data_IF_502296535617
#
_entry.id   IF_502296535617
#
_cell.length_a   1.000
_cell.length_b   1.000
_cell.length_c   1.000
_cell.angle_alpha   90.00
_cell.angle_beta   90.00
_cell.angle_gamma   90.00
#
_symmetry.space_group_name_H-M   'P 1'
#
loop_
_entity.id
_entity.type
_entity.pdbx_description
1 polymer ?
#
# COMPACT_ATOMS: atom_id res chain seq x y z
N UNK A 1 76.83 69.47 9.06
CA UNK A 1 75.80 70.07 8.19
C UNK A 1 74.76 68.73 8.20
N UNK A 2 73.40 68.80 8.41
CA UNK A 2 72.67 67.79 8.45
C UNK A 2 72.27 67.41 6.73
N UNK A 3 72.16 65.96 6.48
CA UNK A 3 71.44 65.68 5.80
C UNK A 3 70.71 64.27 5.67
N UNK A 4 69.66 64.17 6.84
CA UNK A 4 68.32 63.29 7.01
C UNK A 4 68.03 62.72 5.46
N UNK A 5 67.92 61.25 5.06
CA UNK A 5 67.73 60.73 4.05
C UNK A 5 65.97 60.30 4.62
N UNK A 6 65.11 60.11 4.01
CA UNK A 6 64.24 59.13 4.86
C UNK A 6 64.35 57.83 4.39
N UNK A 7 64.38 56.78 4.68
CA UNK A 7 64.10 55.46 4.17
C UNK A 7 62.09 55.32 3.94
N UNK A 8 61.63 55.22 2.48
CA UNK A 8 60.38 55.12 2.07
C UNK A 8 59.58 53.94 2.08
N UNK A 9 59.16 53.55 3.45
CA UNK A 9 58.71 52.23 3.72
C UNK A 9 57.58 51.86 2.08
N UNK A 10 57.72 51.14 1.54
CA UNK A 10 56.55 50.39 0.72
C UNK A 10 55.62 49.70 1.19
N UNK A 11 54.26 49.92 1.42
CA UNK A 11 53.42 49.05 2.05
C UNK A 11 53.25 48.85 0.37
N UNK A 12 52.75 47.74 -0.10
CA UNK A 12 52.06 46.90 -1.22
C UNK A 12 50.58 46.76 -0.56
N UNK A 13 49.69 47.47 -1.01
CA UNK A 13 48.50 47.45 -0.58
C UNK A 13 47.85 46.47 -2.09
N UNK A 14 47.16 45.17 -2.01
CA UNK A 14 47.16 44.65 -3.16
C UNK A 14 45.46 44.90 -2.49
N UNK A 15 44.90 45.47 -3.82
CA UNK A 15 43.33 45.98 -3.81
C UNK A 15 42.59 44.62 -4.74
N UNK A 16 42.20 43.68 -4.66
CA UNK A 16 41.79 42.88 -5.19
C UNK A 16 40.68 43.43 -5.76
N UNK A 17 40.23 44.32 -6.67
CA UNK A 17 39.18 44.89 -7.46
C UNK A 17 38.33 43.62 -8.06
N UNK A 18 37.53 43.34 -7.56
CA UNK A 18 36.61 42.38 -8.50
C UNK A 18 35.83 42.87 -9.42
N UNK A 19 35.62 42.50 -10.69
CA UNK A 19 34.89 43.04 -11.79
C UNK A 19 33.22 42.68 -11.44
N UNK A 20 32.60 43.42 -11.21
CA UNK A 20 31.18 42.96 -11.09
C UNK A 20 30.47 43.38 -12.39
N UNK A 21 29.35 42.83 -13.10
CA UNK A 21 28.99 42.59 -14.48
C UNK A 21 27.14 43.27 -13.83
N UNK A 22 27.10 44.44 -14.34
CA UNK A 22 25.59 45.04 -14.53
C UNK A 22 25.01 45.57 -16.12
N UNK A 23 24.30 45.10 -16.66
CA UNK A 23 23.94 45.38 -17.80
C UNK A 23 22.67 46.62 -17.53
N UNK A 24 23.23 47.54 -17.34
CA UNK A 24 22.73 48.87 -17.51
C UNK A 24 21.86 49.16 -16.07
N UNK A 25 22.96 48.87 -15.27
CA UNK A 25 23.31 49.58 -14.09
C UNK A 25 24.24 50.50 -13.22
N UNK A 26 23.95 51.51 -12.72
CA UNK A 26 25.37 52.48 -12.07
C UNK A 26 26.13 51.50 -11.07
N UNK A 27 25.19 50.72 -10.20
CA UNK A 27 26.11 50.21 -9.38
C UNK A 27 25.72 48.69 -9.60
N UNK A 28 26.81 48.02 -10.18
CA UNK A 28 26.80 46.49 -10.42
C UNK A 28 26.35 45.43 -8.95
N UNK A 29 25.29 45.19 -8.35
CA UNK A 29 25.43 44.57 -7.38
C UNK A 29 25.94 42.52 -7.94
N UNK A 30 25.85 42.16 -8.85
CA UNK A 30 26.35 41.06 -9.33
C UNK A 30 27.35 40.35 -9.75
N UNK A 31 27.82 39.75 -8.99
CA UNK A 31 29.58 38.68 -9.35
C UNK A 31 28.93 37.93 -10.42
N UNK A 32 29.35 37.91 -11.47
CA UNK A 32 29.68 36.85 -12.74
C UNK A 32 31.01 36.50 -12.87
N UNK A 33 30.99 34.80 -12.25
CA UNK A 33 31.82 34.21 -12.78
C UNK A 33 32.30 32.94 -13.48
N UNK A 34 32.91 33.02 -14.99
CA UNK A 34 32.96 32.31 -15.92
C UNK A 34 34.20 31.97 -16.21
N UNK A 35 34.81 30.88 -15.90
CA UNK A 35 36.22 30.03 -15.73
C UNK A 35 36.11 29.47 -17.03
N UNK A 36 38.00 29.15 -17.86
CA UNK A 36 37.84 28.72 -18.89
C UNK A 36 37.26 27.30 -19.21
N UNK A 37 36.02 27.44 -20.60
CA UNK A 37 35.50 26.05 -20.41
C UNK A 37 34.37 25.54 -19.07
N UNK A 38 34.33 25.84 -18.04
CA UNK A 38 34.23 25.53 -16.84
C UNK A 38 33.10 26.86 -15.72
N UNK A 39 32.17 26.46 -15.55
CA UNK A 39 31.05 26.44 -14.84
C UNK A 39 30.55 27.96 -14.24
N UNK A 40 29.32 28.57 -14.52
CA UNK A 40 28.52 29.65 -14.11
C UNK A 40 27.71 30.00 -13.01
N UNK A 41 28.51 31.09 -12.40
CA UNK A 41 27.61 31.37 -11.20
C UNK A 41 26.70 32.36 -10.89
N UNK A 42 25.70 32.44 -9.95
CA UNK A 42 24.80 33.67 -9.71
C UNK A 42 24.20 33.33 -7.99
N UNK A 43 24.27 34.32 -8.01
CA UNK A 43 24.11 34.36 -6.22
C UNK A 43 23.31 35.76 -5.21
N UNK A 44 22.43 35.59 -4.47
CA UNK A 44 21.58 36.54 -3.79
C UNK A 44 22.61 37.66 -3.05
N UNK A 45 23.83 37.98 -2.62
CA UNK A 45 24.46 38.53 -2.58
C UNK A 45 24.58 39.69 -4.00
N UNK A 46 24.06 39.62 -4.94
CA UNK A 46 24.00 40.56 -5.99
C UNK A 46 23.05 41.34 -5.83
N UNK A 47 21.37 41.19 -5.68
CA UNK A 47 20.34 42.28 -5.60
C UNK A 47 19.96 42.55 -4.02
N UNK A 48 20.34 41.88 -2.77
CA UNK A 48 19.99 43.56 -2.06
C UNK A 48 18.99 42.31 -0.92
N UNK A 49 18.49 41.25 -1.77
CA UNK A 49 17.72 40.56 -1.00
C UNK A 49 18.21 39.99 0.33
N UNK A 50 18.43 40.64 1.55
CA UNK A 50 18.89 39.93 3.18
C UNK A 50 17.60 38.16 2.67
N UNK A 51 18.66 36.99 3.21
CA UNK A 51 17.91 35.37 3.53
C UNK A 51 16.83 35.98 4.83
N UNK A 52 16.01 36.01 4.91
CA UNK A 52 15.02 35.23 5.90
C UNK A 52 15.57 34.24 6.87
N UNK A 53 16.64 33.27 6.47
CA UNK A 53 16.65 32.69 6.98
C UNK A 53 18.29 32.63 7.23
N UNK A 54 18.94 32.85 8.55
CA UNK A 54 20.69 32.67 8.67
C UNK A 54 21.10 31.64 8.34
N UNK A 55 21.89 31.24 6.83
CA UNK A 55 22.14 30.13 6.86
C UNK A 55 22.43 29.75 5.38
N UNK A 56 21.39 30.12 4.51
CA UNK A 56 21.63 29.54 3.17
C UNK A 56 21.70 31.03 1.88
N UNK A 57 22.55 31.29 1.67
CA UNK A 57 22.31 32.08 0.88
C UNK A 57 21.90 31.77 -0.84
N UNK A 58 21.29 31.95 -1.23
CA UNK A 58 20.77 31.54 -2.71
C UNK A 58 21.45 31.83 -3.66
N UNK A 59 22.45 30.90 -4.58
CA UNK A 59 22.73 30.89 -6.04
C UNK A 59 22.31 29.51 -6.62
N UNK A 60 22.51 29.84 -7.91
CA UNK A 60 22.77 29.80 -9.47
C UNK A 60 24.19 29.05 -9.70
N UNK A 61 24.41 27.80 -10.02
CA UNK A 61 25.59 26.99 -10.80
C UNK A 61 25.14 26.28 -12.22
N UNK A 62 26.04 26.43 -12.40
CA UNK A 62 25.66 25.85 -14.00
C UNK A 62 27.05 25.06 -14.18
N UNK A 63 27.36 23.65 -14.34
CA UNK A 63 28.46 23.24 -14.70
C UNK A 63 28.65 22.64 -15.84
N UNK A 64 29.14 23.54 -17.17
CA UNK A 64 28.79 23.21 -17.93
C UNK A 64 29.93 22.03 -18.59
N UNK A 65 30.85 21.55 -17.85
CA UNK A 65 31.83 20.24 -18.04
C UNK A 65 31.28 18.75 -17.78
N UNK A 66 30.04 19.04 -16.71
CA UNK A 66 29.44 17.96 -16.54
C UNK A 66 27.41 18.15 -16.65
N UNK A 67 27.08 19.46 -17.18
CA UNK A 67 25.87 19.11 -18.15
C UNK A 67 24.91 19.28 -16.62
N UNK A 68 25.30 19.87 -15.57
CA UNK A 68 24.75 19.57 -14.46
C UNK A 68 24.56 20.87 -13.42
N UNK A 69 23.20 21.23 -13.11
CA UNK A 69 22.61 22.49 -12.46
C UNK A 69 22.38 22.41 -11.21
N UNK A 70 22.45 23.63 -9.94
CA UNK A 70 22.56 23.67 -9.26
C UNK A 70 21.62 24.74 -8.86
N UNK A 71 20.51 25.28 -7.77
CA UNK A 71 19.73 26.24 -7.63
C UNK A 71 19.48 26.14 -6.11
N UNK A 72 19.28 27.29 -5.46
CA UNK A 72 19.26 27.61 -4.03
C UNK A 72 20.31 28.03 -3.23
N UNK A 73 20.00 27.28 -1.87
CA UNK A 73 21.04 27.79 -0.49
C UNK A 73 22.14 26.60 -0.16
N UNK A 74 23.37 26.80 -0.04
CA UNK A 74 24.45 25.50 0.65
C UNK A 74 24.20 26.49 2.22
N UNK A 75 24.06 25.40 3.25
CA UNK A 75 24.24 26.04 4.77
C UNK A 75 26.00 26.50 4.66
N UNK A 76 25.39 27.80 6.20
CA UNK A 76 26.47 28.52 6.01
C UNK A 76 27.41 28.25 7.10
N UNK A 77 27.59 27.21 7.40
CA UNK A 77 28.07 26.17 8.31
C UNK A 77 29.78 26.62 8.19
N UNK A 78 30.77 27.47 8.82
CA UNK A 78 31.70 28.75 8.48
C UNK A 78 32.77 27.57 7.96
N UNK A 79 32.92 26.19 7.98
CA UNK A 79 34.21 25.91 7.47
C UNK A 79 34.12 25.14 6.48
N UNK A 80 32.58 24.47 5.80
CA UNK A 80 32.37 23.67 4.57
C UNK A 80 31.37 23.68 3.59
N UNK A 81 31.83 24.44 2.58
CA UNK A 81 30.58 24.62 1.56
C UNK A 81 31.29 23.82 0.24
N UNK A 82 31.13 22.09 0.79
CA UNK A 82 30.97 21.52 -0.01
C UNK A 82 30.08 20.70 -0.84
N UNK A 83 28.59 20.89 -0.66
CA UNK A 83 27.74 20.63 -0.96
C UNK A 83 27.40 20.58 -2.30
N UNK A 84 27.90 21.52 -3.07
CA UNK A 84 27.93 21.41 -4.30
C UNK A 84 29.36 21.49 -5.22
N UNK A 85 30.21 21.52 -4.42
CA UNK A 85 31.38 21.12 -5.08
C UNK A 85 32.09 20.18 -6.08
N UNK A 86 32.67 20.51 -6.81
CA UNK A 86 32.81 19.63 -8.27
C UNK A 86 32.88 17.96 -7.27
N UNK A 87 33.55 17.55 -6.59
CA UNK A 87 33.29 16.07 -6.13
C UNK A 87 31.66 15.76 -5.82
N UNK A 88 31.39 16.82 -5.56
CA UNK A 88 29.57 16.10 -5.14
C UNK A 88 28.61 16.77 -6.01
N UNK A 89 29.14 16.84 -7.09
CA UNK A 89 28.11 16.98 -8.84
C UNK A 89 28.67 15.78 -9.69
N UNK A 90 27.44 14.99 -9.99
CA UNK A 90 27.44 13.85 -10.37
C UNK A 90 27.20 14.69 -12.03
N UNK A 91 27.43 13.79 -13.07
CA UNK A 91 27.48 14.40 -14.75
C UNK A 91 25.56 14.30 -15.21
N UNK A 92 25.10 15.60 -15.52
CA UNK A 92 23.58 15.68 -16.00
C UNK A 92 22.98 15.66 -14.87
N UNK A 93 23.34 15.98 -13.62
CA UNK A 93 22.36 16.06 -12.50
C UNK A 93 21.66 17.24 -12.14
N UNK A 94 20.82 17.26 -11.27
CA UNK A 94 20.20 18.53 -10.97
C UNK A 94 19.86 18.86 -9.58
N UNK A 95 19.87 19.42 -8.96
CA UNK A 95 19.82 19.63 -7.59
C UNK A 95 18.86 21.38 -7.17
N UNK A 96 18.15 21.26 -6.34
CA UNK A 96 17.14 22.54 -6.37
C UNK A 96 16.90 22.58 -4.86
N UNK A 97 16.88 23.79 -4.10
CA UNK A 97 16.54 24.27 -2.84
C UNK A 97 17.78 24.13 -2.08
N UNK A 98 17.68 23.55 -0.24
CA UNK A 98 18.57 24.28 0.19
C UNK A 98 19.49 22.65 1.21
N UNK A 99 20.90 23.12 0.92
CA UNK A 99 21.28 21.74 1.51
C UNK A 99 21.36 20.65 0.76
N UNK A 100 21.45 20.51 -0.25
CA UNK A 100 21.16 19.46 -2.00
C UNK A 100 22.57 18.72 -2.00
N UNK A 101 22.05 17.43 -2.52
CA UNK A 101 23.25 16.85 -3.37
C UNK A 101 23.01 16.08 -4.21
N UNK A 102 23.26 16.49 -5.29
CA UNK A 102 22.61 15.50 -6.61
C UNK A 102 24.19 15.02 -7.10
N UNK A 103 25.17 13.75 -6.21
CA UNK A 103 26.03 13.79 -6.27
C UNK A 103 26.01 12.39 -7.41
N UNK A 104 25.29 11.27 -7.62
CA UNK A 104 25.23 10.55 -8.59
C UNK A 104 24.76 11.05 -9.82
N UNK A 105 25.87 10.53 -11.22
CA UNK A 105 25.27 10.39 -12.53
C UNK A 105 23.74 10.03 -12.83
N UNK A 106 23.34 11.24 -13.75
CA UNK A 106 21.91 11.52 -14.14
C UNK A 106 21.36 12.00 -12.52
N UNK A 107 21.52 12.30 -11.91
CA UNK A 107 20.87 12.10 -10.55
C UNK A 107 19.83 13.29 -10.25
N UNK A 108 19.17 13.21 -9.73
CA UNK A 108 18.07 14.65 -9.27
C UNK A 108 17.97 14.80 -7.57
N UNK A 109 18.00 16.08 -7.33
CA UNK A 109 17.88 15.84 -5.70
C UNK A 109 17.44 17.54 -5.39
N UNK A 110 16.01 17.76 -5.37
CA UNK A 110 14.98 18.69 -4.76
C UNK A 110 14.79 18.67 -3.41
N UNK A 111 14.39 20.00 -2.69
CA UNK A 111 13.88 20.38 -1.30
C UNK A 111 15.18 20.46 -0.56
N UNK A 112 14.99 20.19 0.91
CA UNK A 112 15.46 20.70 2.24
C UNK A 112 16.37 19.54 2.45
N UNK A 113 17.53 19.47 2.59
CA UNK A 113 18.86 18.21 3.41
C UNK A 113 18.61 17.18 2.19
N UNK A 114 18.10 17.05 1.12
CA UNK A 114 18.43 16.31 0.20
C UNK A 114 19.67 15.40 -0.31
N UNK A 115 19.67 14.15 -0.74
CA UNK A 115 20.71 13.55 -1.57
C UNK A 115 20.15 12.69 -2.12
N UNK A 116 20.83 12.96 -3.29
CA UNK A 116 20.77 11.08 -4.58
C UNK A 116 22.08 11.06 -5.29
N UNK A 117 22.32 9.99 -4.11
CA UNK A 117 23.90 9.75 -4.46
C UNK A 117 24.09 8.19 -5.68
N UNK A 118 22.88 7.33 -5.68
CA UNK A 118 22.85 6.29 -6.77
C UNK A 118 22.60 6.78 -8.19
N UNK A 119 23.11 6.29 -9.07
CA UNK A 119 23.13 6.49 -10.64
C UNK A 119 21.85 6.55 -10.72
N UNK A 120 20.94 7.49 -11.65
CA UNK A 120 19.93 7.60 -11.90
C UNK A 120 18.99 7.89 -11.06
N UNK A 121 19.48 8.13 -9.49
CA UNK A 121 18.75 8.55 -8.33
C UNK A 121 17.60 9.77 -8.45
N UNK A 122 16.45 9.57 -7.77
CA UNK A 122 15.54 10.57 -7.47
C UNK A 122 15.55 11.18 -5.97
N UNK A 123 15.71 12.22 -5.24
CA UNK A 123 15.76 12.26 -3.81
C UNK A 123 14.61 13.63 -3.81
N UNK A 124 14.02 13.42 -3.58
CA UNK A 124 12.16 15.55 -3.56
C UNK A 124 11.92 15.51 -2.24
N UNK A 125 11.64 16.61 -1.49
CA UNK A 125 11.28 16.54 0.02
C UNK A 125 12.35 17.15 0.93
N UNK A 126 12.13 16.82 2.13
CA UNK A 126 13.17 17.12 3.66
C UNK A 126 13.44 15.91 3.89
N UNK A 127 15.04 15.84 3.94
CA UNK A 127 15.68 14.53 4.35
C UNK A 127 15.51 13.54 3.52
N UNK A 128 15.60 13.66 2.43
CA UNK A 128 15.42 12.41 1.65
C UNK A 128 16.23 11.67 1.28
N UNK A 129 17.07 10.41 0.85
CA UNK A 129 17.99 10.28 0.55
C UNK A 129 18.05 8.91 -0.47
N UNK A 130 18.42 9.16 -1.57
CA UNK A 130 18.75 7.82 -2.54
C UNK A 130 19.55 7.45 -3.27
N UNK A 131 20.17 6.65 -2.60
CA UNK A 131 21.48 6.22 -2.37
C UNK A 131 21.62 4.68 -3.31
N UNK A 132 20.65 3.87 -3.71
CA UNK A 132 20.44 2.98 -4.93
C UNK A 132 20.77 3.50 -6.30
N UNK A 133 21.02 2.80 -6.66
CA UNK A 133 20.96 2.55 -8.40
C UNK A 133 19.69 2.94 -8.83
N UNK A 134 19.36 3.51 -9.79
CA UNK A 134 17.86 3.81 -10.18
C UNK A 134 16.63 3.73 -8.79
N UNK A 135 17.07 4.24 -8.10
CA UNK A 135 16.36 4.60 -6.58
C UNK A 135 15.53 5.87 -6.73
N UNK A 136 14.51 5.62 -5.75
CA UNK A 136 13.57 7.11 -5.87
C UNK A 136 12.86 7.62 -4.27
N UNK A 137 13.71 8.48 -3.59
CA UNK A 137 13.07 8.51 -2.30
C UNK A 137 12.26 10.16 -2.25
N UNK A 138 10.75 10.10 -1.66
CA UNK A 138 10.44 11.28 -1.98
C UNK A 138 9.36 11.76 -0.66
N UNK A 139 9.16 12.55 0.28
CA UNK A 139 8.69 12.91 1.25
C UNK A 139 9.59 14.06 2.04
N UNK A 140 9.32 13.17 3.86
CA UNK A 140 9.92 13.68 5.13
C UNK A 140 11.06 12.37 4.98
N UNK A 141 12.07 12.76 5.69
CA UNK A 141 12.90 11.53 6.29
C UNK A 141 12.46 10.09 5.94
N UNK A 142 13.09 9.88 3.99
CA UNK A 142 13.26 8.60 4.19
C UNK A 142 14.53 8.26 3.01
N UNK A 143 14.76 6.90 2.72
CA UNK A 143 15.85 6.25 2.35
C UNK A 143 15.51 5.14 1.34
N UNK A 144 15.81 5.59 -0.06
CA UNK A 144 15.73 4.42 -0.84
C UNK A 144 17.30 3.81 -1.00
N UNK A 145 17.78 3.34 -0.41
CA UNK A 145 19.00 2.09 -0.41
C UNK A 145 19.18 1.36 -1.32
N UNK A 146 18.20 0.76 -1.98
CA UNK A 146 18.16 -0.35 -2.72
C UNK A 146 18.38 0.29 -4.20
N UNK A 147 18.75 -0.96 -5.11
CA UNK A 147 18.66 -0.57 -6.61
C UNK A 147 17.26 -0.98 -6.62
N UNK A 148 16.77 0.12 -7.91
CA UNK A 148 15.81 0.04 -8.19
C UNK A 148 14.49 -0.07 -7.21
N UNK A 149 14.59 0.82 -6.19
CA UNK A 149 13.72 0.91 -5.20
C UNK A 149 12.90 2.58 -4.95
N UNK A 150 11.31 2.37 -4.59
CA UNK A 150 11.18 3.69 -4.89
C UNK A 150 10.32 3.50 -2.95
N UNK A 151 10.57 5.26 -2.38
CA UNK A 151 9.82 4.93 -1.14
C UNK A 151 9.34 6.44 -1.04
N UNK A 152 8.18 6.25 -0.58
CA UNK A 152 7.49 8.03 -0.22
C UNK A 152 6.83 7.72 1.16
N UNK A 153 7.03 8.92 1.87
CA UNK A 153 6.79 9.06 3.55
C UNK A 153 6.17 10.30 3.63
N UNK A 154 5.30 10.17 4.89
CA UNK A 154 4.98 11.73 5.34
C UNK A 154 5.76 12.59 6.45
N UNK A 155 5.52 13.07 7.04
CA UNK A 155 6.05 14.22 7.79
C UNK A 155 6.08 13.49 9.15
N UNK A 156 4.97 12.23 9.61
CA UNK A 156 4.71 11.50 10.64
C UNK A 156 6.37 10.81 11.66
N UNK A 157 7.54 10.93 10.44
CA UNK A 157 8.49 10.37 11.38
C UNK A 157 9.18 11.69 12.17
N UNK A 158 9.67 10.83 13.47
CA UNK A 158 10.43 11.84 14.40
C UNK A 158 11.86 12.36 13.47
N UNK A 159 12.44 13.83 14.23
CA UNK A 159 14.15 14.32 13.34
C UNK A 159 14.47 12.74 14.52
N UNK A 160 15.56 12.15 13.31
CA UNK A 160 16.40 10.92 13.55
C UNK A 160 16.06 9.53 13.91
N UNK A 161 14.51 9.77 12.68
CA UNK A 161 14.21 8.15 12.81
C UNK A 161 13.48 8.56 10.85
N UNK A 162 14.22 6.79 10.53
CA UNK A 162 14.73 7.16 8.96
C UNK A 162 13.76 5.95 8.35
N UNK A 163 12.56 5.85 7.73
CA UNK A 163 12.34 4.52 6.68
C UNK A 163 13.30 4.25 5.87
N UNK A 164 13.84 3.02 5.60
CA UNK A 164 14.61 2.41 4.64
C UNK A 164 14.23 1.46 4.05
N UNK A 165 14.21 1.52 2.88
CA UNK A 165 14.03 0.63 1.79
C UNK A 165 14.62 -0.89 2.01
N UNK A 166 14.15 -2.04 2.08
CA UNK A 166 14.77 -3.60 2.67
C UNK A 166 15.12 -4.32 1.64
N UNK A 167 14.75 -4.09 -0.11
CA UNK A 167 15.03 -5.09 -1.31
C UNK A 167 15.00 -4.24 -2.02
N UNK A 168 16.40 -4.77 -3.22
CA UNK A 168 16.06 -3.84 -4.60
C UNK A 168 14.26 -4.53 -5.14
N UNK A 169 14.44 -3.15 -6.10
CA UNK A 169 13.03 -3.48 -6.86
C UNK A 169 11.63 -3.43 -6.06
N UNK A 170 11.90 -2.65 -4.68
CA UNK A 170 10.98 -2.58 -3.85
C UNK A 170 10.44 -1.11 -3.81
N UNK A 171 8.91 -0.94 -3.77
CA UNK A 171 7.98 -0.47 -3.20
C UNK A 171 7.64 -0.12 -2.32
N UNK A 172 8.02 1.02 -1.07
CA UNK A 172 7.76 0.87 0.53
C UNK A 172 6.85 2.51 0.51
N UNK A 173 5.82 2.51 1.06
CA UNK A 173 4.79 3.58 1.68
C UNK A 173 4.73 3.68 2.80
N UNK A 174 5.16 5.01 3.60
CA UNK A 174 4.44 5.13 4.78
C UNK A 174 3.90 6.21 4.96
N UNK A 175 2.43 6.34 5.04
CA UNK A 175 1.74 7.45 5.92
C UNK A 175 0.88 6.78 7.31
N UNK A 176 0.67 7.45 7.90
CA UNK A 176 0.37 7.22 9.43
C UNK A 176 -1.18 7.49 9.72
N UNK A 177 -1.60 8.67 8.57
CA UNK A 177 -2.90 8.62 8.61
C UNK A 177 -3.61 7.68 7.36
N UNK A 178 -3.08 6.31 7.19
CA UNK A 178 -3.70 5.07 6.39
C UNK A 178 -3.46 5.64 5.27
N UNK A 179 -4.30 5.02 4.10
CA UNK A 179 -4.54 4.89 2.51
C UNK A 179 -5.74 5.09 2.53
N UNK A 180 -5.76 6.07 1.14
CA UNK A 180 -7.16 5.54 0.25
C UNK A 180 -7.31 5.31 -1.16
N UNK A 181 -7.87 4.76 -1.27
CA UNK A 181 -7.61 4.36 -3.19
C UNK A 181 -9.44 4.25 -3.92
N UNK A 182 -9.47 5.26 -4.26
CA UNK A 182 -10.80 5.51 -5.15
C UNK A 182 -10.87 5.37 -6.61
N UNK A 183 -11.52 4.74 -6.97
CA UNK A 183 -11.75 4.34 -8.04
C UNK A 183 -12.75 4.54 -9.49
N UNK A 184 -13.58 5.31 -8.79
CA UNK A 184 -15.01 5.49 -9.65
C UNK A 184 -15.04 7.18 -9.41
N UNK A 185 -15.82 7.73 -10.76
CA UNK A 185 -15.71 9.46 -10.64
C UNK A 185 -16.37 10.41 -9.53
N UNK A 186 -15.48 10.61 -9.35
CA UNK A 186 -15.49 11.63 -7.25
C UNK A 186 -16.37 12.61 -8.59
N UNK A 187 -16.50 13.21 -9.58
CA UNK A 187 -17.22 14.50 -10.34
C UNK A 187 -18.75 14.30 -10.14
N UNK A 188 -18.96 12.69 -10.51
CA UNK A 188 -20.65 12.27 -10.72
C UNK A 188 -20.82 11.63 -9.72
N UNK A 189 -20.46 10.73 -8.93
CA UNK A 189 -21.05 9.54 -8.90
C UNK A 189 -21.31 9.97 -7.03
N UNK A 190 -20.95 11.29 -6.29
CA UNK A 190 -21.18 11.96 -5.10
C UNK A 190 -20.57 10.90 -3.75
N UNK A 191 -20.44 9.83 -4.19
CA UNK A 191 -19.99 8.48 -3.47
C UNK A 191 -18.97 7.51 -3.90
N UNK A 192 -17.70 8.04 -4.09
CA UNK A 192 -16.77 7.10 -5.07
C UNK A 192 -16.28 5.68 -3.97
N UNK A 193 -16.33 4.99 -4.90
CA UNK A 193 -15.83 3.06 -5.19
C UNK A 193 -14.38 3.36 -4.60
N UNK A 194 -14.45 2.39 -3.63
CA UNK A 194 -12.40 2.27 -3.33
C UNK A 194 -12.64 1.16 -2.43
N UNK A 195 -10.93 1.17 -1.68
CA UNK A 195 -10.81 0.78 -0.37
C UNK A 195 -9.91 1.48 0.31
N UNK A 196 -9.94 1.24 1.15
CA UNK A 196 -9.12 2.42 2.38
C UNK A 196 -8.23 1.32 3.49
N UNK A 197 -7.46 2.08 3.87
CA UNK A 197 -6.75 1.34 5.25
C UNK A 197 -6.49 2.30 6.09
N UNK A 198 -6.88 2.08 7.46
CA UNK A 198 -7.46 3.01 8.25
C UNK A 198 -5.73 3.09 9.33
N UNK A 199 -6.12 4.68 9.85
CA UNK A 199 -4.30 4.27 11.04
C UNK A 199 -4.08 3.22 11.74
N UNK A 200 -3.07 2.33 11.44
CA UNK A 200 -2.89 1.49 12.64
C UNK A 200 -4.05 0.42 12.06
N UNK A 201 -4.40 0.20 11.36
CA UNK A 201 -5.26 -1.16 10.44
C UNK A 201 -4.27 -1.91 9.69
N UNK A 202 -4.37 -3.12 9.54
CA UNK A 202 -3.30 -4.07 9.24
C UNK A 202 -4.02 -5.02 8.28
N UNK A 203 -5.09 -4.21 8.06
CA UNK A 203 -5.83 -5.05 6.45
C UNK A 203 -6.93 -3.54 5.79
N UNK A 204 -6.98 -3.98 4.36
CA UNK A 204 -8.21 -3.44 3.82
C UNK A 204 -9.60 -2.73 3.88
N UNK A 205 -9.90 -2.00 4.59
CA UNK A 205 -11.57 -1.77 4.36
C UNK A 205 -11.86 -1.60 3.00
N UNK A 206 -13.31 -1.83 2.36
CA UNK A 206 -13.83 -2.14 1.31
C UNK A 206 -15.04 -1.55 1.78
N UNK A 207 -15.31 -0.15 1.07
CA UNK A 207 -16.36 0.85 0.82
C UNK A 207 -18.00 -0.25 0.34
N UNK A 208 -18.41 -0.29 1.85
CA UNK A 208 -19.42 -0.90 2.05
C UNK A 208 -20.86 -0.93 2.36
N UNK A 209 -20.94 0.79 2.36
CA UNK A 209 -21.82 1.26 2.96
C UNK A 209 -23.13 1.03 2.56
N UNK A 210 -24.18 0.92 3.52
CA UNK A 210 -25.80 0.47 3.06
C UNK A 210 -26.29 1.88 2.69
N UNK A 211 -26.32 3.22 2.99
CA UNK A 211 -26.57 4.09 2.56
C UNK A 211 -25.99 4.80 1.36
N UNK A 212 -25.25 3.84 0.54
CA UNK A 212 -24.23 3.82 -0.67
C UNK A 212 -24.34 2.92 -1.49
N UNK A 213 -26.05 1.88 -1.59
CA UNK A 213 -26.17 0.53 -1.63
C UNK A 213 -27.88 1.05 -1.91
N UNK A 214 -28.04 0.39 -3.28
CA UNK A 214 -29.55 0.26 -3.60
C UNK A 214 -29.68 -1.09 -4.62
N UNK A 215 -30.99 -1.37 -4.77
CA UNK A 215 -31.60 -2.10 -5.25
C UNK A 215 -31.34 -3.40 -4.82
N UNK A 216 -31.09 -3.86 -3.56
CA UNK A 216 -31.35 -4.67 -2.82
C UNK A 216 -32.59 -5.56 -3.29
N UNK A 217 -31.81 -6.88 -3.14
CA UNK A 217 -32.80 -8.28 -3.84
C UNK A 217 -32.73 -9.33 -2.71
N UNK A 218 -33.60 -10.25 -2.42
CA UNK A 218 -33.46 -11.57 -1.70
C UNK A 218 -32.84 -12.78 -2.16
N UNK A 219 -31.74 -13.56 -1.98
CA UNK A 219 -30.88 -14.26 -3.02
C UNK A 219 -31.64 -15.67 -2.07
N UNK A 220 -31.56 -16.54 -3.16
CA UNK A 220 -32.06 -18.15 -2.79
C UNK A 220 -30.61 -18.71 -2.50
N UNK A 221 -30.65 -19.21 -1.35
CA UNK A 221 -29.39 -19.97 -0.67
C UNK A 221 -29.11 -20.96 -0.86
N UNK A 222 -30.27 -21.93 -1.59
CA UNK A 222 -29.97 -23.40 -1.93
C UNK A 222 -29.43 -23.26 -2.87
N UNK A 223 -29.92 -22.45 -4.06
CA UNK A 223 -29.17 -22.08 -5.22
C UNK A 223 -27.98 -21.73 -5.23
N UNK A 224 -27.27 -20.95 -4.21
CA UNK A 224 -26.00 -20.42 -4.07
C UNK A 224 -24.81 -22.09 -3.50
N UNK A 225 -25.46 -22.69 -2.26
CA UNK A 225 -25.04 -23.77 -2.23
C UNK A 225 -25.14 -25.03 -3.30
N UNK A 226 -25.91 -25.09 -4.09
CA UNK A 226 -25.76 -25.92 -5.07
C UNK A 226 -24.38 -25.15 -6.64
N UNK A 227 -24.52 -23.89 -6.42
CA UNK A 227 -23.04 -23.75 -7.21
C UNK A 227 -21.91 -23.94 -6.98
N UNK A 228 -21.92 -23.48 -4.99
CA UNK A 228 -20.72 -23.93 -5.04
C UNK A 228 -20.23 -25.16 -4.46
N UNK A 229 -21.29 -26.08 -4.49
CA UNK A 229 -20.90 -27.38 -4.79
C UNK A 229 -20.47 -27.82 -5.85
N UNK A 230 -20.87 -27.79 -6.97
CA UNK A 230 -19.90 -27.64 -8.53
C UNK A 230 -18.99 -26.79 -8.86
N UNK A 231 -18.14 -26.06 -7.60
CA UNK A 231 -16.62 -25.72 -8.62
C UNK A 231 -15.73 -26.44 -7.57
N UNK A 232 -15.40 -26.57 -9.01
CA UNK A 232 -13.33 -26.56 -8.68
C UNK A 232 -12.81 -25.72 -7.73
N UNK A 233 -12.71 -26.84 -6.30
CA UNK A 233 -11.86 -25.89 -5.02
C UNK A 233 -10.86 -27.10 -4.97
N UNK A 234 -9.66 -26.79 -4.60
CA UNK A 234 -8.38 -26.91 -4.56
C UNK A 234 -7.29 -26.19 -4.23
N UNK A 235 -5.99 -26.84 -3.90
CA UNK A 235 -5.42 -26.28 -4.21
C UNK A 235 -3.96 -25.68 -5.67
N UNK A 236 -2.96 -25.01 -5.45
CA UNK A 236 -2.75 -24.40 -6.51
C UNK A 236 -1.67 -23.56 -6.52
N UNK A 237 -0.65 -23.12 -7.47
CA UNK A 237 0.27 -22.45 -7.65
C UNK A 237 0.14 -21.46 -8.97
N UNK A 238 0.76 -20.42 -8.71
CA UNK A 238 0.87 -19.59 -10.47
C UNK A 238 2.05 -19.94 -10.86
N UNK A 239 1.63 -19.75 -12.32
CA UNK A 239 2.77 -20.54 -13.31
C UNK A 239 4.36 -19.45 -13.14
N UNK A 240 5.67 -20.57 -12.99
CA UNK A 240 6.71 -20.00 -12.33
C UNK A 240 7.19 -19.72 -10.91
N UNK A 241 5.56 -20.22 -10.14
CA UNK A 241 6.43 -20.16 -8.84
C UNK A 241 7.05 -21.34 -8.42
N UNK A 242 8.32 -21.76 -7.71
CA UNK A 242 8.68 -22.66 -6.86
C UNK A 242 7.25 -23.26 -5.74
N UNK A 243 6.88 -24.41 -6.12
CA UNK A 243 6.39 -25.48 -6.41
C UNK A 243 6.11 -25.95 -4.89
N UNK A 244 7.67 -25.68 -4.09
CA UNK A 244 8.11 -25.88 -2.84
C UNK A 244 7.73 -24.81 -1.90
N UNK A 245 7.64 -23.80 -2.39
CA UNK A 245 7.71 -22.57 -1.48
C UNK A 245 5.99 -21.88 -1.15
N UNK A 246 5.36 -21.44 -2.67
CA UNK A 246 3.94 -21.20 -2.75
C UNK A 246 3.23 -22.16 -3.29
N UNK A 247 1.65 -21.71 -2.51
CA UNK A 247 0.49 -23.12 -2.52
C UNK A 247 -0.27 -22.01 -1.88
N UNK A 248 -1.65 -21.95 -3.01
CA UNK A 248 -2.63 -21.46 -2.12
C UNK A 248 -4.05 -22.04 -2.60
N UNK A 249 -5.29 -22.10 -1.93
CA UNK A 249 -6.60 -22.71 -1.81
C UNK A 249 -6.79 -21.60 -2.15
N UNK A 250 -8.22 -22.17 -3.35
CA UNK A 250 -9.60 -21.28 -3.92
C UNK A 250 -9.97 -21.80 -4.68
N UNK A 251 -11.12 -20.91 -5.73
CA UNK A 251 -11.68 -21.12 -6.56
C UNK A 251 -10.44 -20.73 -7.97
N UNK A 252 -11.05 -21.10 -9.19
CA UNK A 252 -10.69 -20.58 -10.13
C UNK A 252 -11.96 -18.96 -10.62
N UNK A 253 -11.00 -18.06 -11.13
CA UNK A 253 -11.85 -17.38 -11.39
C UNK A 253 -13.16 -17.42 -12.65
N UNK A 254 -12.50 -18.24 -13.01
CA UNK A 254 -13.92 -18.88 -14.40
C UNK A 254 -14.83 -19.47 -13.53
N UNK A 255 -14.40 -20.61 -13.07
CA UNK A 255 -16.05 -21.06 -11.98
C UNK A 255 -16.38 -20.08 -11.25
N UNK A 256 -16.15 -19.44 -10.52
CA UNK A 256 -16.65 -18.39 -9.67
C UNK A 256 -17.65 -17.37 -10.64
N UNK A 257 -17.47 -16.96 -11.87
CA UNK A 257 -17.87 -16.29 -12.73
C UNK A 257 -18.72 -17.16 -13.55
N UNK A 258 -18.75 -18.32 -13.57
CA UNK A 258 -19.93 -19.10 -14.14
C UNK A 258 -21.00 -19.03 -13.63
N UNK A 259 -20.38 -19.25 -11.83
CA UNK A 259 -21.51 -19.41 -10.69
C UNK A 259 -22.07 -17.79 -10.36
N UNK A 260 -21.71 -17.37 -10.37
CA UNK A 260 -21.87 -16.09 -9.62
C UNK A 260 -22.09 -14.07 -10.37
N UNK A 261 -21.22 -14.74 -11.71
CA UNK A 261 -20.91 -13.59 -12.49
C UNK A 261 -22.02 -13.13 -13.40
N UNK A 262 -23.36 -13.23 -13.14
CA UNK A 262 -24.35 -12.88 -14.24
C UNK A 262 -26.10 -13.00 -13.15
N UNK A 263 -26.68 -12.46 -13.05
CA UNK A 263 -27.73 -12.47 -12.71
C UNK A 263 -28.71 -11.61 -13.36
N UNK A 264 -30.31 -11.39 -13.53
CA UNK A 264 -31.15 -11.09 -14.15
C UNK A 264 -31.04 -9.52 -14.30
N UNK A 265 -30.08 -8.38 -13.55
CA UNK A 265 -29.98 -7.16 -13.49
C UNK A 265 -28.93 -7.05 -14.36
N UNK A 266 -27.63 -8.06 -14.83
CA UNK A 266 -26.50 -8.01 -15.57
C UNK A 266 -25.26 -8.85 -14.85
N UNK A 267 -24.45 -8.14 -15.09
CA UNK A 267 -22.93 -9.02 -15.10
C UNK A 267 -22.54 -7.93 -13.70
N UNK A 268 -21.34 -9.32 -13.19
CA UNK A 268 -21.21 -9.52 -11.94
C UNK A 268 -19.76 -9.91 -11.85
N UNK A 269 -18.90 -8.73 -11.58
CA UNK A 269 -17.22 -9.21 -11.68
C UNK A 269 -16.81 -9.31 -13.28
N UNK A 270 -15.98 -10.65 -13.02
CA UNK A 270 -15.32 -10.46 -14.33
C UNK A 270 -14.52 -12.32 -14.10
N UNK A 271 -14.03 -12.81 -15.67
CA UNK A 271 -13.53 -14.31 -15.60
C UNK A 271 -12.01 -14.22 -15.31
N UNK A 272 -11.53 -13.17 -14.92
CA UNK A 272 -10.06 -13.32 -14.81
C UNK A 272 -9.76 -12.54 -13.15
N UNK A 273 -10.53 -12.45 -12.56
CA UNK A 273 -10.22 -11.83 -11.17
C UNK A 273 -11.60 -12.68 -10.42
N UNK A 274 -11.50 -12.25 -9.06
CA UNK A 274 -12.35 -12.20 -7.98
C UNK A 274 -12.13 -11.45 -7.01
N UNK A 275 -13.46 -10.49 -7.17
CA UNK A 275 -12.85 -9.20 -6.43
C UNK A 275 -13.49 -10.00 -4.48
N UNK A 276 -13.08 -9.09 -3.74
CA UNK A 276 -12.70 -10.12 -2.93
C UNK A 276 -14.25 -9.81 -1.84
N UNK A 277 -15.26 -8.40 -2.06
CA UNK A 277 -16.17 -8.29 -1.42
C UNK A 277 -16.79 -9.42 -1.73
N UNK A 278 -17.50 -9.35 -3.29
CA UNK A 278 -18.45 -10.10 -3.77
C UNK A 278 -18.02 -11.58 -3.16
N UNK A 279 -16.90 -12.33 -3.15
CA UNK A 279 -16.50 -13.73 -2.87
C UNK A 279 -16.86 -14.09 -1.50
N UNK A 280 -16.68 -12.81 -0.25
CA UNK A 280 -17.24 -12.57 0.98
C UNK A 280 -18.47 -12.69 0.95
N UNK A 281 -19.37 -11.67 0.11
CA UNK A 281 -20.53 -12.06 0.45
C UNK A 281 -21.35 -13.09 -0.49
N UNK A 282 -20.88 -14.27 -1.43
CA UNK A 282 -21.40 -14.84 -1.56
C UNK A 282 -21.07 -16.14 -0.39
N UNK A 283 -20.15 -15.94 0.18
CA UNK A 283 -19.37 -17.38 0.88
C UNK A 283 -20.30 -16.85 2.47
N UNK A 284 -20.84 -15.49 2.63
CA UNK A 284 -22.07 -14.94 3.73
C UNK A 284 -23.25 -15.81 3.16
N UNK A 285 -23.60 -15.56 2.21
CA UNK A 285 -25.08 -16.05 1.74
C UNK A 285 -25.19 -17.85 1.91
N UNK A 286 -24.00 -18.32 1.46
CA UNK A 286 -24.02 -19.59 1.80
C UNK A 286 -23.75 -19.86 2.96
N UNK A 287 -23.34 -19.78 4.37
CA UNK A 287 -22.84 -19.59 5.46
C UNK A 287 -24.57 -19.69 6.02
N UNK A 288 -25.35 -18.51 5.56
CA UNK A 288 -26.89 -18.25 6.15
C UNK A 288 -27.67 -19.48 5.52
N UNK A 289 -27.35 -20.31 4.42
CA UNK A 289 -28.05 -21.07 3.80
C UNK A 289 -27.77 -22.05 4.44
N UNK A 290 -26.67 -22.75 5.00
CA UNK A 290 -26.08 -23.55 5.66
C UNK A 290 -26.72 -24.04 6.64
N UNK A 291 -26.88 -22.92 7.86
CA UNK A 291 -27.59 -22.83 9.12
C UNK A 291 -29.20 -22.92 8.84
N UNK A 292 -29.58 -22.62 8.17
CA UNK A 292 -31.16 -22.97 7.87
C UNK A 292 -31.36 -24.14 7.24
N UNK A 293 -30.50 -25.01 6.65
CA UNK A 293 -30.52 -26.65 6.34
C UNK A 293 -30.29 -27.28 7.88
N UNK A 294 -29.05 -26.86 8.29
CA UNK A 294 -29.20 -27.70 9.81
C UNK A 294 -29.92 -27.52 10.54
N UNK A 295 -30.64 -26.34 10.81
CA UNK A 295 -31.40 -26.45 12.32
C UNK A 295 -32.86 -26.96 11.30
N UNK A 296 -33.32 -27.06 9.62
CA UNK A 296 -34.05 -28.05 9.56
C UNK A 296 -33.61 -29.70 9.48
N UNK A 297 -33.03 -30.06 9.71
CA UNK A 297 -32.23 -31.45 9.44
C UNK A 297 -32.63 -31.47 11.11
N UNK A 298 -31.71 -30.97 11.73
CA UNK A 298 -32.17 -30.93 13.64
C UNK A 298 -33.36 -31.25 14.06
N UNK A 299 -34.08 -30.17 13.72
CA UNK A 299 -35.85 -30.07 14.19
C UNK A 299 -36.34 -31.98 13.28
N UNK A 300 -36.17 -32.43 12.13
CA UNK A 300 -36.73 -33.28 11.53
C UNK A 300 -36.04 -34.68 12.62
N UNK A 301 -34.63 -34.69 12.75
CA UNK A 301 -33.69 -35.41 13.66
C UNK A 301 -34.51 -35.65 15.03
N UNK A 302 -34.69 -34.65 15.87
CA UNK A 302 -35.67 -34.64 16.86
C UNK A 302 -36.95 -35.23 16.67
N UNK A 303 -38.20 -35.25 15.58
CA UNK A 303 -39.31 -35.54 15.28
C UNK A 303 -39.28 -36.97 15.11
N UNK A 304 -37.93 -37.74 14.21
CA UNK A 304 -38.08 -38.90 14.05
C UNK A 304 -37.32 -40.05 15.20
N UNK A 305 -36.45 -38.99 16.25
CA UNK A 305 -36.39 -39.45 17.07
C UNK A 305 -37.70 -39.65 18.48
N UNK A 306 -38.95 -39.06 18.88
CA UNK A 306 -39.75 -38.79 19.14
C UNK A 306 -40.68 -39.58 18.35
N UNK A 307 -40.93 -40.11 17.26
CA UNK A 307 -41.38 -40.89 16.59
C UNK A 307 -41.06 -42.42 16.83
N UNK A 308 -39.80 -42.49 16.85
CA UNK A 308 -38.73 -44.12 17.12
C UNK A 308 -39.19 -44.50 18.76
N UNK A 309 -39.35 -43.68 19.88
CA UNK A 309 -39.54 -43.73 20.84
C UNK A 309 -41.03 -44.13 21.09
N UNK A 310 -42.01 -43.65 20.48
CA UNK A 310 -43.55 -43.77 20.43
C UNK A 310 -43.51 -45.40 20.04
N UNK A 311 -43.23 -45.61 18.55
CA UNK A 311 -43.54 -46.88 18.19
C UNK A 311 -42.25 -47.93 18.89
N UNK A 312 -41.37 -47.83 19.68
CA UNK A 312 -41.23 -48.71 20.53
C UNK A 312 -42.03 -48.95 21.83
N UNK A 313 -42.28 -48.02 22.38
CA UNK A 313 -43.57 -48.14 23.20
C UNK A 313 -44.67 -48.87 22.78
N UNK A 314 -45.01 -48.88 21.65
CA UNK A 314 -46.68 -49.22 21.03
C UNK A 314 -45.90 -50.98 20.59
N UNK A 315 -44.73 -51.06 20.13
CA UNK A 315 -44.35 -52.60 20.32
C UNK A 315 -44.41 -53.12 21.77
N UNK A 316 -44.17 -52.65 22.85
CA UNK A 316 -43.67 -52.94 24.12
C UNK A 316 -45.44 -53.49 24.79
N UNK A 317 -46.02 -52.54 24.49
CA UNK A 317 -47.35 -52.51 24.71
C UNK A 317 -47.96 -54.06 23.84
N UNK A 318 -47.70 -54.18 22.65
CA UNK A 318 -48.46 -55.20 22.22
C UNK A 318 -47.80 -56.75 22.51
N UNK A 319 -46.18 -56.62 22.40
CA UNK A 319 -45.92 -57.77 23.04
C UNK A 319 -46.91 -57.98 24.63
N UNK A 320 -46.26 -57.22 25.51
CA UNK A 320 -47.06 -57.15 26.76
C UNK A 320 -49.11 -57.65 26.65
N UNK A 321 -49.66 -57.14 25.30
CA UNK A 321 -50.95 -57.72 24.45
C UNK A 321 -51.01 -59.52 24.16
N UNK A 322 -49.88 -59.61 23.33
CA UNK A 322 -49.73 -60.92 22.89
C UNK A 322 -49.87 -61.91 24.25
N UNK A 323 -48.61 -61.38 24.84
CA UNK A 323 -48.44 -62.38 26.42
C UNK A 323 -49.58 -62.86 26.54
N UNK A 324 -50.17 -61.92 27.07
CA UNK A 324 -51.67 -61.77 27.78
C UNK A 324 -52.76 -62.74 27.26
N UNK A 325 -52.77 -62.46 26.17
CA UNK A 325 -53.68 -63.45 25.02
C UNK A 325 -53.17 -64.54 24.79
N UNK A 326 -51.85 -65.08 24.95
CA UNK A 326 -51.28 -66.47 24.74
C UNK A 326 -51.49 -67.42 26.05
N UNK A 327 -51.15 -66.17 27.54
CA UNK A 327 -51.85 -67.16 28.66
C UNK A 327 -53.33 -66.85 28.66
N UNK A 328 -54.59 -66.54 28.60
CA UNK A 328 -56.05 -66.67 28.31
C UNK A 328 -56.01 -67.99 27.62
N UNK A 329 -55.38 -67.95 26.60
CA UNK A 329 -55.61 -69.20 25.38
C UNK A 329 -55.13 -70.58 26.30
N UNK A 330 -54.03 -70.44 26.58
CA UNK A 330 -53.66 -71.70 27.23
C UNK A 330 -54.38 -72.28 28.62
N UNK A 331 -54.82 -71.04 29.23
CA UNK A 331 -56.21 -71.21 30.21
C UNK A 331 -57.27 -71.59 29.92
N UNK A 332 -57.97 -71.32 28.73
CA UNK A 332 -58.99 -71.90 27.96
C UNK A 332 -59.13 -73.02 27.24
N UNK A 333 -57.66 -73.46 26.85
CA UNK A 333 -57.80 -74.78 26.23
C UNK A 333 -57.43 -76.40 27.60
N UNK A 334 -57.07 -75.62 28.96
CA UNK A 334 -56.64 -75.97 29.90
C UNK A 334 -58.05 -76.63 30.85
N UNK A 335 -58.78 -75.25 30.53
CA UNK A 335 -60.50 -75.62 30.93
C UNK A 335 -61.56 -76.73 30.51
N UNK A 336 -61.19 -77.09 29.58
CA UNK A 336 -62.07 -77.60 28.86
C UNK A 336 -62.88 -77.26 27.67
N UNK A 337 -63.30 -75.76 27.96
CA UNK A 337 -64.26 -75.22 26.78
C UNK A 337 -64.22 -75.17 25.40
N UNK A 338 -63.21 -75.88 24.85
CA UNK A 338 -63.03 -76.40 23.12
C UNK A 338 -63.25 -77.48 22.73
N UNK A 339 -64.38 -78.05 23.03
CA UNK A 339 -64.36 -79.49 22.95
C UNK A 339 -65.88 -80.03 22.23
N UNK A 340 -66.73 -79.13 21.73
CA UNK A 340 -67.91 -78.85 20.74
C UNK A 340 -67.83 -78.40 19.92
N UNK A 341 -66.82 -78.08 18.64
CA UNK A 341 -67.00 -77.33 17.49
C UNK A 341 -65.92 -78.14 16.82
N UNK A 342 -66.10 -79.78 16.42
CA UNK A 342 -66.71 -80.57 15.51
C UNK A 342 -68.25 -81.62 14.78
N UNK A 343 -68.37 -81.40 14.07
CA UNK A 343 -69.82 -81.97 13.63
C UNK A 343 -69.30 -83.64 13.75
#
# INVERSE_FOLDING_TARGET
>A
MKQTLLSSLFIAVSTSLYAQVGIGLTEPKAFLNVAEGKTVLFGADTAGVQSQTPGTSPKVIWYGSKGAFRAGGISNDENNYTHWDNANVGRYSFASGAITKANGDYSTAMGFGTQASGQNSTAFGSWTFASGDYSTAMGSSVRADHRGSFIIGDDSNSLGSTYNTTANNQMMTHFAGGYVLYTSNARQDNFPSGVQLEPNAYAWSVVSDSTRKENFRATDGALFLKKISGMRLGSWNYKGQDVKQYRHYGPMAQDFFAAFGRDELGLIGENKSINQADFDGVNLIAIQALIKEVEALKAENKNLKQAETSMKAETESLKVKMQQFEKQLSTLMASGAISTLSK
#
